data_IF_069715063637
#
_entry.id   IF_069715063637
#
_cell.length_a   1.000
_cell.length_b   1.000
_cell.length_c   1.000
_cell.angle_alpha   90.00
_cell.angle_beta   90.00
_cell.angle_gamma   90.00
#
_symmetry.space_group_name_H-M   'P 1'
#
loop_
_entity.id
_entity.type
_entity.pdbx_description
1 polymer ?
#
# COMPACT_ATOMS: atom_id res chain seq x y z
N UNK A 1 10.59 -25.44 11.38
CA UNK A 1 9.35 -23.99 11.28
C UNK A 1 9.22 -23.30 11.89
N UNK A 2 9.62 -21.63 11.48
CA UNK A 2 9.34 -20.96 12.22
C UNK A 2 8.48 -20.01 12.10
N UNK A 3 8.01 -18.71 12.88
CA UNK A 3 6.89 -18.26 12.86
C UNK A 3 7.08 -16.70 13.19
N UNK A 4 6.89 -16.00 11.83
CA UNK A 4 6.77 -14.64 11.84
C UNK A 4 5.13 -13.76 12.79
N UNK A 5 5.49 -13.19 14.06
CA UNK A 5 4.42 -12.83 14.51
C UNK A 5 3.99 -11.31 14.52
N UNK A 6 2.95 -10.69 13.63
CA UNK A 6 3.26 -9.59 12.98
C UNK A 6 2.34 -8.87 13.82
N UNK A 7 2.05 -7.81 14.84
CA UNK A 7 0.76 -7.47 15.37
C UNK A 7 0.63 -5.84 14.84
N UNK A 8 -0.18 -5.66 14.50
CA UNK A 8 -0.92 -4.48 13.50
C UNK A 8 -2.50 -4.23 14.15
N UNK A 9 -3.21 -2.92 13.86
CA UNK A 9 -4.14 -2.44 13.28
C UNK A 9 -4.66 -3.04 11.82
N UNK A 10 -4.87 -4.22 11.79
CA UNK A 10 -6.01 -4.08 10.64
C UNK A 10 -6.80 -3.61 10.01
N UNK A 11 -7.23 -3.01 10.84
CA UNK A 11 -8.24 -1.74 10.42
C UNK A 11 -7.46 -0.41 9.56
N UNK A 12 -6.09 0.08 10.17
CA UNK A 12 -5.50 1.01 9.31
C UNK A 12 -5.00 -0.41 8.14
N UNK A 13 -5.56 0.23 6.74
CA UNK A 13 -5.07 -0.90 5.44
C UNK A 13 -3.75 -0.48 5.53
N UNK A 14 -2.67 0.44 5.55
CA UNK A 14 -1.77 0.52 5.40
C UNK A 14 -0.75 -0.40 5.97
N UNK A 15 -1.16 -0.99 7.26
CA UNK A 15 -0.26 -2.01 8.15
C UNK A 15 -1.38 -3.43 7.47
N UNK A 16 -2.15 -3.20 7.06
CA UNK A 16 -2.24 -4.78 5.98
C UNK A 16 -2.24 -5.11 5.61
N UNK A 17 -2.00 -3.72 4.29
CA UNK A 17 -1.34 -3.92 2.93
C UNK A 17 0.58 -4.25 3.40
N UNK A 18 0.66 -3.64 4.05
CA UNK A 18 2.29 -4.29 4.51
C UNK A 18 2.82 -5.49 4.62
N UNK A 19 1.67 -5.80 5.70
CA UNK A 19 1.80 -7.29 6.07
C UNK A 19 1.69 -8.28 4.74
N UNK A 20 0.61 -7.96 3.74
CA UNK A 20 0.58 -8.68 2.51
C UNK A 20 1.76 -8.45 1.56
N UNK A 21 2.89 -7.24 1.98
CA UNK A 21 3.58 -7.27 1.20
C UNK A 21 4.51 -8.17 1.92
N UNK A 22 5.15 -8.50 3.24
CA UNK A 22 6.03 -9.36 3.90
C UNK A 22 5.36 -10.60 3.51
N UNK A 23 4.17 -11.02 3.46
CA UNK A 23 3.52 -12.76 2.92
C UNK A 23 4.18 -12.36 1.46
N UNK A 24 4.10 -11.87 0.88
CA UNK A 24 4.55 -11.43 -0.75
C UNK A 24 6.28 -12.05 -0.88
N UNK A 25 6.69 -11.22 -0.02
CA UNK A 25 8.70 -11.78 -0.09
C UNK A 25 8.90 -12.56 -0.02
N UNK A 26 8.29 -12.90 1.68
CA UNK A 26 8.29 -14.42 2.31
C UNK A 26 8.02 -15.68 1.59
N UNK A 27 6.73 -15.61 0.67
CA UNK A 27 6.29 -16.31 -0.19
C UNK A 27 7.12 -16.82 -1.49
N UNK A 28 8.14 -15.95 -1.86
CA UNK A 28 8.89 -15.98 -2.86
C UNK A 28 10.02 -16.42 -2.68
N UNK A 29 10.72 -16.19 -1.03
CA UNK A 29 12.40 -17.39 -0.85
C UNK A 29 12.11 -18.77 -0.21
N UNK A 30 10.27 -18.59 0.07
CA UNK A 30 9.88 -19.83 1.06
C UNK A 30 8.33 -19.53 0.34
N UNK A 31 8.37 -21.06 -1.00
CA UNK A 31 7.00 -21.42 -1.59
C UNK A 31 5.79 -22.49 -0.24
N UNK A 32 6.94 -23.12 0.45
CA UNK A 32 6.04 -23.39 1.23
C UNK A 32 4.98 -23.22 2.54
N UNK A 33 5.31 -21.12 2.97
CA UNK A 33 5.04 -20.48 3.12
C UNK A 33 3.51 -20.40 3.55
N UNK A 34 2.96 -20.32 4.80
CA UNK A 34 1.58 -19.95 4.95
C UNK A 34 1.40 -18.64 5.99
N UNK A 35 0.07 -17.83 5.75
CA UNK A 35 0.10 -17.37 6.82
C UNK A 35 -1.06 -17.34 7.11
N UNK A 36 -1.69 -16.82 8.24
CA UNK A 36 -3.01 -16.90 9.19
C UNK A 36 -3.51 -15.77 10.00
N UNK A 37 -4.27 -15.01 10.32
CA UNK A 37 -4.67 -13.97 10.98
C UNK A 37 -5.57 -14.38 11.98
N UNK A 38 -5.53 -13.83 13.25
CA UNK A 38 -6.28 -14.04 14.27
C UNK A 38 -5.82 -12.94 15.05
N UNK A 39 -7.17 -12.77 16.18
CA UNK A 39 -6.97 -11.42 17.02
C UNK A 39 -6.30 -11.73 18.45
N UNK A 40 -5.77 -11.27 19.02
CA UNK A 40 -5.17 -11.43 20.35
C UNK A 40 -5.00 -10.17 20.97
N UNK A 41 -5.60 -10.38 22.69
CA UNK A 41 -5.14 -9.46 23.26
C UNK A 41 -3.63 -9.26 23.62
N UNK A 42 -3.28 -8.54 24.78
CA UNK A 42 -1.59 -8.41 25.38
C UNK A 42 -0.46 -8.07 24.70
N UNK A 43 -0.57 -8.49 23.49
CA UNK A 43 0.80 -7.59 22.64
C UNK A 43 1.03 -6.35 22.40
N UNK A 44 -0.09 -5.68 22.99
CA UNK A 44 0.72 -4.10 23.56
C UNK A 44 0.94 -4.10 25.01
N UNK A 45 2.35 -4.21 24.75
CA UNK A 45 2.30 -4.12 26.32
C UNK A 45 2.06 -2.67 27.15
N UNK A 46 1.84 -1.64 26.88
CA UNK A 46 1.54 -0.29 27.43
C UNK A 46 0.02 -0.73 27.86
N UNK A 47 -1.03 -1.78 27.02
CA UNK A 47 -2.74 -1.64 27.00
C UNK A 47 -2.55 -3.29 26.82
N UNK A 48 -2.41 -4.09 27.80
CA UNK A 48 -2.78 -5.27 27.12
C UNK A 48 -3.93 -5.72 27.56
N UNK A 49 -4.76 -5.14 27.89
CA UNK A 49 -6.39 -5.34 27.42
C UNK A 49 -6.73 -5.20 25.89
N UNK A 50 -6.06 -4.16 25.10
CA UNK A 50 -6.15 -4.27 23.69
C UNK A 50 -5.82 -5.01 22.52
N UNK A 51 -6.96 -5.55 22.13
CA UNK A 51 -7.13 -6.54 21.16
C UNK A 51 -6.70 -5.55 19.18
N UNK A 52 -5.29 -6.77 19.56
CA UNK A 52 -4.76 -6.32 17.91
C UNK A 52 -5.31 -7.07 17.11
N UNK A 53 -5.05 -7.39 15.63
CA UNK A 53 -4.91 -8.42 14.40
C UNK A 53 -3.94 -8.54 14.73
N UNK A 54 -3.78 -9.94 14.53
CA UNK A 54 -2.00 -10.39 14.30
C UNK A 54 -2.26 -11.90 13.00
N UNK A 55 -1.09 -10.80 12.23
CA UNK A 55 -0.81 -12.24 11.48
C UNK A 55 0.70 -12.80 11.66
N UNK A 56 0.54 -14.03 11.69
CA UNK A 56 1.50 -15.42 12.02
C UNK A 56 1.63 -15.86 10.69
N UNK A 57 3.23 -15.65 10.33
CA UNK A 57 3.44 -16.50 9.03
C UNK A 57 4.29 -17.47 9.61
N UNK A 58 4.34 -18.86 8.99
CA UNK A 58 5.05 -19.97 9.32
C UNK A 58 5.60 -19.98 7.63
N UNK A 59 6.93 -20.47 8.33
CA UNK A 59 8.00 -20.42 7.32
C UNK A 59 9.53 -21.45 7.71
N UNK A 60 9.93 -21.63 6.84
CA UNK A 60 11.78 -22.21 6.93
C UNK A 60 12.47 -21.30 6.81
N UNK A 61 12.50 -19.80 7.00
CA UNK A 61 13.19 -18.63 7.26
C UNK A 61 13.49 -17.95 8.39
N UNK A 62 14.46 -17.63 9.13
CA UNK A 62 14.38 -16.74 10.16
C UNK A 62 14.20 -15.21 10.22
N UNK A 63 13.43 -14.79 11.43
CA UNK A 63 12.77 -13.43 11.22
C UNK A 63 14.05 -12.30 11.26
N UNK A 64 15.07 -12.86 12.01
CA UNK A 64 16.12 -11.50 12.11
C UNK A 64 16.76 -11.63 10.73
N UNK A 65 17.30 -12.59 10.30
CA UNK A 65 17.69 -12.60 8.98
C UNK A 65 17.24 -11.93 7.58
N UNK A 66 15.94 -12.45 7.94
CA UNK A 66 14.81 -11.96 6.75
C UNK A 66 14.81 -10.33 7.29
N UNK A 67 14.26 -10.01 8.35
CA UNK A 67 14.12 -8.35 8.56
C UNK A 67 15.48 -7.48 8.06
N UNK A 68 16.54 -8.10 8.25
CA UNK A 68 18.27 -7.34 8.30
C UNK A 68 18.32 -7.18 7.02
N UNK A 69 18.23 -8.42 5.83
CA UNK A 69 18.12 -8.32 4.67
C UNK A 69 16.75 -7.68 3.94
N UNK A 70 15.84 -7.08 4.41
CA UNK A 70 14.75 -6.44 4.02
C UNK A 70 14.95 -4.80 4.38
N UNK A 71 15.39 -4.80 5.35
CA UNK A 71 15.73 -3.39 6.04
C UNK A 71 16.57 -2.94 5.09
N UNK A 72 18.07 -3.81 4.89
CA UNK A 72 18.94 -3.21 3.73
C UNK A 72 18.70 -3.22 2.55
N UNK A 73 17.28 -3.65 1.87
CA UNK A 73 17.28 -3.47 0.61
C UNK A 73 16.00 -2.84 0.45
N UNK A 74 15.04 -2.18 1.28
CA UNK A 74 14.09 -0.89 1.12
C UNK A 74 14.95 0.23 1.28
N UNK A 75 15.98 0.19 2.01
CA UNK A 75 17.24 1.32 2.18
C UNK A 75 18.07 1.26 1.18
N UNK A 76 18.11 0.93 0.31
CA UNK A 76 19.16 0.87 -0.68
C UNK A 76 18.59 1.22 -2.29
N UNK A 77 19.21 2.63 -3.04
CA UNK A 77 18.64 2.82 -4.10
C UNK A 77 19.01 1.55 -5.43
N UNK A 78 20.12 0.95 -5.09
CA UNK A 78 20.57 -0.65 -5.80
C UNK A 78 19.36 -1.23 -5.86
N UNK A 79 19.05 -1.62 -5.36
CA UNK A 79 17.70 -2.46 -5.25
C UNK A 79 16.32 -2.44 -5.90
N UNK A 80 16.58 -1.04 -6.50
CA UNK A 80 15.24 -0.79 -7.32
C UNK A 80 15.64 -0.11 -8.44
N UNK A 81 14.45 -0.45 -9.84
CA UNK A 81 14.67 -0.33 -10.85
C UNK A 81 13.22 0.86 -11.68
N UNK A 82 13.13 1.60 -12.02
CA UNK A 82 12.18 2.05 -13.01
C UNK A 82 12.31 1.37 -14.44
N UNK A 83 10.65 0.52 -14.85
CA UNK A 83 10.40 0.16 -15.83
C UNK A 83 9.87 1.15 -16.65
N UNK A 84 10.84 1.59 -18.10
CA UNK A 84 10.49 2.92 -18.84
C UNK A 84 9.91 2.37 -20.17
N UNK A 85 9.24 2.76 -21.42
CA UNK A 85 9.38 2.62 -22.41
C UNK A 85 10.63 1.77 -23.12
N UNK A 86 11.65 1.82 -23.11
CA UNK A 86 12.79 1.83 -23.43
C UNK A 86 13.54 0.19 -22.76
N UNK A 87 13.84 0.59 -21.74
CA UNK A 87 14.64 -0.20 -20.78
C UNK A 87 14.12 -0.35 -19.19
N UNK A 88 14.62 -1.50 -18.59
CA UNK A 88 14.58 -1.12 -16.95
C UNK A 88 15.71 -0.45 -16.50
N UNK A 89 15.91 1.06 -15.73
CA UNK A 89 17.27 1.86 -15.47
C UNK A 89 16.56 1.78 -13.98
N UNK A 90 18.29 2.04 -13.22
CA UNK A 90 18.01 2.74 -12.05
C UNK A 90 16.97 3.45 -11.66
N UNK A 91 16.53 3.10 -10.40
CA UNK A 91 15.41 4.12 -9.66
C UNK A 91 16.10 5.82 -9.75
N UNK A 92 16.93 6.03 -9.02
CA UNK A 92 17.54 7.57 -9.20
C UNK A 92 17.81 7.86 -10.47
N UNK A 93 17.96 7.14 -11.58
CA UNK A 93 18.08 7.77 -12.96
C UNK A 93 16.59 7.97 -13.73
N UNK A 94 15.44 7.56 -13.38
CA UNK A 94 14.54 7.75 -13.76
C UNK A 94 13.56 8.96 -13.25
N UNK A 95 14.15 9.49 -12.45
CA UNK A 95 13.69 10.54 -11.28
C UNK A 95 12.98 11.64 -12.72
N UNK A 96 11.80 12.42 -12.31
CA UNK A 96 11.43 13.34 -13.43
C UNK A 96 10.57 12.71 -14.87
N UNK A 97 11.37 11.10 -14.72
CA UNK A 97 10.51 10.18 -16.02
C UNK A 97 9.35 9.53 -15.74
N UNK A 98 8.57 9.41 -17.33
CA UNK A 98 7.83 8.36 -17.32
C UNK A 98 7.75 6.56 -16.85
N UNK A 99 7.81 6.13 -15.97
CA UNK A 99 7.59 4.49 -15.73
C UNK A 99 6.65 3.74 -15.69
N UNK A 100 6.71 2.97 -16.02
CA UNK A 100 5.64 1.73 -16.46
C UNK A 100 5.08 1.12 -15.34
N UNK A 101 6.17 1.19 -14.73
CA UNK A 101 6.60 0.58 -12.65
C UNK A 101 7.55 0.62 -12.36
N UNK A 102 7.69 0.42 -11.28
CA UNK A 102 9.23 0.07 -9.84
C UNK A 102 9.30 -1.18 -9.81
N UNK A 103 10.45 -1.44 -9.54
CA UNK A 103 10.90 -2.76 -9.51
C UNK A 103 11.89 -2.79 -8.06
N UNK A 104 11.74 -3.63 -7.33
CA UNK A 104 11.98 -4.13 -5.79
C UNK A 104 12.55 -5.49 -6.33
N UNK A 105 14.37 -5.73 -6.34
CA UNK A 105 14.78 -6.97 -6.29
C UNK A 105 15.56 -7.24 -5.24
N UNK A 106 15.16 -8.26 -4.48
CA UNK A 106 16.10 -8.91 -3.43
C UNK A 106 16.80 -10.21 -3.84
N UNK A 107 17.82 -10.06 -2.55
CA UNK A 107 19.06 -11.27 -3.61
C UNK A 107 18.15 -12.20 -3.12
N UNK A 108 18.41 -13.85 -4.15
CA UNK A 108 18.20 -15.34 -3.88
C UNK A 108 16.79 -15.05 -4.73
N UNK A 109 15.90 -14.18 -4.81
CA UNK A 109 14.70 -14.39 -5.66
C UNK A 109 15.03 -13.79 -7.28
N UNK A 110 14.87 -14.64 -7.73
CA UNK A 110 15.03 -14.70 -9.83
C UNK A 110 14.04 -13.63 -9.71
N UNK A 111 12.68 -13.44 -9.46
CA UNK A 111 11.79 -12.41 -9.66
C UNK A 111 11.83 -11.18 -9.30
N UNK A 112 11.73 -10.00 -9.80
CA UNK A 112 11.82 -8.96 -9.40
C UNK A 112 10.41 -9.06 -8.96
N UNK A 113 10.13 -7.94 -8.27
CA UNK A 113 8.47 -7.38 -7.48
C UNK A 113 8.06 -6.19 -8.34
N UNK A 114 7.11 -6.03 -9.42
CA UNK A 114 6.93 -4.32 -9.63
C UNK A 114 5.51 -4.43 -9.02
N UNK A 115 5.74 -2.85 -8.54
CA UNK A 115 4.78 -2.21 -7.57
C UNK A 115 4.37 -1.41 -9.30
N UNK A 116 3.14 -2.04 -9.82
CA UNK A 116 2.94 -1.03 -10.69
C UNK A 116 1.97 -0.01 -10.05
N UNK A 117 2.14 1.16 -9.97
CA UNK A 117 1.82 2.30 -9.06
C UNK A 117 0.68 3.09 -10.51
N UNK A 118 0.25 2.61 -11.28
CA UNK A 118 -0.38 3.00 -12.44
C UNK A 118 -1.88 2.10 -11.79
N UNK A 119 -2.45 2.62 -11.17
CA UNK A 119 -4.23 2.84 -10.89
C UNK A 119 -4.85 3.64 -11.54
N UNK A 120 -4.25 3.46 -12.97
CA UNK A 120 -4.87 4.23 -14.26
C UNK A 120 -4.96 3.13 -15.10
N UNK A 121 -5.40 2.75 -16.57
CA UNK A 121 -5.92 2.03 -17.40
C UNK A 121 -4.15 1.55 -18.10
N UNK A 122 -3.03 0.67 -17.30
CA UNK A 122 -1.61 0.80 -18.41
C UNK A 122 -2.17 0.19 -19.74
N UNK A 123 -1.98 0.85 -20.68
CA UNK A 123 -2.02 0.52 -22.50
C UNK A 123 -1.24 0.08 -22.61
N UNK A 124 -1.82 -1.30 -23.40
CA UNK A 124 -0.62 -2.15 -24.13
C UNK A 124 -0.71 -2.21 -25.44
N UNK A 125 0.24 -2.03 -26.30
CA UNK A 125 0.50 -1.87 -27.76
C UNK A 125 1.53 -2.93 -28.17
N UNK A 126 0.96 -3.81 -28.77
CA UNK A 126 1.98 -5.08 -28.68
C UNK A 126 2.05 -6.09 -27.47
N UNK A 127 3.54 -5.84 -27.53
CA UNK A 127 3.98 -6.40 -26.31
C UNK A 127 4.42 -5.36 -25.01
N UNK A 128 4.61 -4.14 -25.40
CA UNK A 128 5.21 -2.98 -24.87
C UNK A 128 4.17 -2.25 -24.05
N UNK A 129 3.97 -1.93 -22.76
CA UNK A 129 3.43 -1.32 -21.81
C UNK A 129 3.48 0.42 -22.62
N UNK A 130 3.15 1.16 -22.68
CA UNK A 130 2.83 2.36 -23.36
C UNK A 130 2.23 3.60 -22.73
N UNK A 131 2.70 4.62 -22.45
CA UNK A 131 1.95 6.34 -22.17
C UNK A 131 0.91 6.19 -23.22
N UNK A 132 -0.40 6.21 -22.88
CA UNK A 132 -1.32 6.81 -23.25
C UNK A 132 -1.30 8.00 -24.40
N UNK A 133 -0.98 7.95 -26.07
CA UNK A 133 -1.10 8.78 -26.48
C UNK A 133 -2.02 10.49 -26.59
N UNK A 134 -3.14 10.24 -26.16
CA UNK A 134 -3.85 11.53 -26.14
C UNK A 134 -3.59 11.98 -25.10
N UNK A 135 -3.68 13.17 -24.29
CA UNK A 135 -3.78 13.55 -23.12
C UNK A 135 -4.93 14.43 -22.99
N UNK A 136 -6.23 14.62 -24.05
CA UNK A 136 -7.07 14.83 -23.24
C UNK A 136 -8.21 13.41 -23.26
N UNK A 137 -8.97 13.37 -21.81
CA UNK A 137 -9.66 12.37 -21.50
C UNK A 137 -10.76 12.40 -20.30
N UNK A 138 -11.86 12.62 -20.95
CA UNK A 138 -13.02 13.00 -19.79
C UNK A 138 -13.53 12.07 -19.25
N UNK A 139 -12.27 10.76 -18.71
CA UNK A 139 -12.50 9.37 -18.30
C UNK A 139 -11.23 9.52 -16.73
N UNK A 140 -10.94 10.22 -16.09
CA UNK A 140 -10.33 10.50 -14.57
C UNK A 140 -10.47 9.05 -14.40
N UNK A 141 -8.71 8.49 -14.35
CA UNK A 141 -8.84 6.73 -13.79
C UNK A 141 -9.52 7.20 -11.81
N UNK A 142 -9.64 6.24 -11.89
CA UNK A 142 -10.84 5.67 -10.65
C UNK A 142 -10.03 5.50 -9.19
N UNK A 143 -8.85 5.46 -9.20
CA UNK A 143 -7.61 5.50 -7.85
C UNK A 143 -6.54 6.21 -8.57
N UNK A 144 -5.51 7.31 -7.84
CA UNK A 144 -4.45 7.37 -7.81
C UNK A 144 -4.28 7.70 -6.25
N UNK A 145 -3.44 6.90 -5.26
CA UNK A 145 -2.81 7.01 -4.28
C UNK A 145 -1.77 8.45 -4.39
N UNK A 146 -1.74 9.34 -4.10
CA UNK A 146 -1.30 10.56 -3.85
C UNK A 146 0.70 10.03 -3.54
N UNK A 147 1.47 10.26 -3.87
CA UNK A 147 2.58 11.36 -3.95
C UNK A 147 2.39 12.53 -3.13
N UNK A 148 2.90 12.41 -1.91
CA UNK A 148 2.59 13.79 -0.83
C UNK A 148 3.36 15.15 -1.69
N UNK A 149 3.07 15.78 -1.66
CA UNK A 149 3.87 16.90 -1.94
C UNK A 149 4.90 17.06 -3.38
N UNK A 150 4.69 16.41 -4.10
CA UNK A 150 5.43 16.53 -5.14
C UNK A 150 5.85 17.74 -5.47
N UNK A 151 7.29 18.07 -5.28
CA UNK A 151 7.84 19.29 -6.30
C UNK A 151 7.71 18.49 -7.79
N UNK A 152 6.84 19.19 -8.26
CA UNK A 152 6.15 19.07 -9.87
C UNK A 152 7.23 18.14 -10.67
N UNK A 153 8.42 18.11 -10.35
CA UNK A 153 9.74 18.07 -11.03
C UNK A 153 9.99 16.53 -10.73
N UNK A 154 9.75 16.28 -9.90
CA UNK A 154 10.19 14.54 -9.32
C UNK A 154 9.92 13.55 -9.68
N UNK A 155 8.14 13.77 -9.82
CA UNK A 155 7.25 12.37 -10.56
C UNK A 155 7.61 11.35 -9.12
N UNK A 156 6.51 10.19 -9.61
CA UNK A 156 6.52 9.35 -8.57
C UNK A 156 8.15 8.37 -7.95
N UNK A 157 8.71 8.19 -9.44
CA UNK A 157 10.31 7.12 -9.24
C UNK A 157 10.74 8.35 -8.39
N UNK A 158 11.08 9.83 -7.87
CA UNK A 158 11.44 10.57 -7.19
C UNK A 158 10.88 10.71 -5.96
N UNK A 159 9.58 10.38 -5.47
CA UNK A 159 9.08 9.83 -4.16
C UNK A 159 9.62 8.76 -3.87
N UNK A 160 9.59 7.44 -4.65
CA UNK A 160 10.05 6.18 -4.15
C UNK A 160 11.59 6.52 -3.88
N UNK A 161 12.23 7.09 -4.03
CA UNK A 161 13.61 7.16 -4.15
C UNK A 161 13.74 8.05 -2.63
N UNK A 162 13.12 9.45 -2.66
CA UNK A 162 12.71 9.51 -1.08
C UNK A 162 12.48 8.86 -0.28
N UNK A 163 11.20 7.77 -0.10
CA UNK A 163 11.16 6.71 0.55
C UNK A 163 12.00 5.44 0.75
N UNK A 164 12.92 5.50 -0.10
CA UNK A 164 14.56 4.88 0.06
C UNK A 164 15.33 5.12 0.75
N UNK A 165 15.73 6.75 0.58
CA UNK A 165 16.39 7.33 1.47
C UNK A 165 16.19 7.42 2.67
N UNK A 166 14.94 7.71 3.22
CA UNK A 166 14.08 7.46 4.70
C UNK A 166 13.85 6.47 4.90
N UNK A 167 14.63 5.26 3.93
CA UNK A 167 14.67 4.23 4.46
C UNK A 167 15.99 3.56 4.87
N UNK A 168 16.74 4.14 4.65
CA UNK A 168 18.56 3.79 4.43
C UNK A 168 18.32 3.77 6.33
N UNK A 169 18.20 3.88 7.22
CA UNK A 169 17.80 4.13 8.24
C UNK A 169 17.29 2.68 9.53
N UNK A 170 16.55 2.22 8.53
CA UNK A 170 16.17 0.99 8.94
C UNK A 170 16.90 -0.38 9.54
N UNK A 171 18.62 -0.20 8.90
CA UNK A 171 19.65 -0.75 8.95
C UNK A 171 19.78 -1.32 10.52
N UNK A 172 19.83 -2.61 10.59
CA UNK A 172 19.77 -3.50 11.87
C UNK A 172 18.39 -3.56 12.35
N UNK A 173 17.44 -3.96 11.84
CA UNK A 173 16.31 -4.47 12.17
C UNK A 173 16.23 -5.48 12.02
N UNK A 174 16.08 -6.12 13.44
CA UNK A 174 16.01 -7.64 13.98
C UNK A 174 14.33 -8.35 14.13
N UNK A 175 13.37 -7.84 13.34
CA UNK A 175 12.00 -7.84 13.18
C UNK A 175 11.50 -7.26 12.36
N UNK A 176 10.74 -7.71 11.76
CA UNK A 176 9.91 -7.27 10.59
C UNK A 176 8.56 -6.52 10.99
N UNK A 177 8.33 -6.62 12.71
CA UNK A 177 7.44 -5.54 13.61
C UNK A 177 8.10 -4.66 13.13
N UNK A 178 9.99 -4.11 13.60
CA UNK A 178 10.40 -3.22 13.57
C UNK A 178 10.47 -2.28 12.12
N UNK A 179 10.05 -2.72 11.40
CA UNK A 179 9.95 -2.62 9.89
C UNK A 179 8.89 -1.08 9.58
N UNK A 180 7.63 -2.26 9.93
CA UNK A 180 6.23 -1.81 10.43
C UNK A 180 6.26 -0.44 11.27
N UNK A 181 7.12 -0.30 12.52
CA UNK A 181 7.09 0.54 13.37
C UNK A 181 8.02 1.98 13.13
N UNK A 182 9.00 1.46 12.40
CA UNK A 182 10.41 2.66 12.03
C UNK A 182 9.17 4.19 11.59
N UNK A 183 9.68 5.12 11.92
CA UNK A 183 8.94 6.53 11.71
C UNK A 183 10.31 7.20 11.40
N UNK A 184 9.76 8.18 10.41
CA UNK A 184 10.96 9.00 10.11
C UNK A 184 10.32 10.71 9.86
N UNK A 185 11.09 11.69 10.36
CA UNK A 185 10.46 13.11 10.03
C UNK A 185 10.49 13.51 8.68
N UNK A 186 9.43 14.27 8.17
CA UNK A 186 9.87 14.65 7.02
C UNK A 186 10.13 13.69 5.47
N UNK A 187 9.69 12.32 5.80
CA UNK A 187 9.63 11.22 4.81
C UNK A 187 8.31 11.43 3.70
N UNK A 188 8.58 11.39 2.25
CA UNK A 188 7.75 11.80 1.33
C UNK A 188 6.66 9.96 1.84
N UNK A 189 5.66 10.47 1.04
CA UNK A 189 4.39 9.37 1.57
C UNK A 189 3.59 9.20 0.27
N UNK A 190 3.16 8.06 0.19
CA UNK A 190 2.09 7.20 -0.92
C UNK A 190 0.73 7.02 -0.28
N UNK A 191 0.45 7.99 1.40
CA UNK A 191 -0.67 7.76 1.76
C UNK A 191 -0.98 6.51 1.81
N UNK A 192 -0.73 5.34 2.21
CA UNK A 192 -1.31 3.99 2.16
C UNK A 192 -1.69 3.79 3.70
N UNK A 193 -0.85 4.68 4.44
CA UNK A 193 -0.76 4.41 6.13
C UNK A 193 -2.33 5.45 6.58
N UNK A 194 -3.14 5.38 6.74
CA UNK A 194 -4.57 5.67 7.46
C UNK A 194 -4.21 6.62 8.95
N UNK A 195 -2.88 6.36 9.71
CA UNK A 195 -2.79 6.79 10.95
C UNK A 195 -2.16 8.24 10.38
N UNK A 196 -1.31 8.19 9.18
CA UNK A 196 -0.67 9.66 9.03
C UNK A 196 -1.26 10.41 8.41
N UNK A 197 -2.54 10.43 7.54
CA UNK A 197 -3.49 10.93 7.15
C UNK A 197 -4.41 11.51 7.98
N UNK A 198 -5.01 11.28 9.42
CA UNK A 198 -5.62 11.55 10.34
C UNK A 198 -5.49 13.60 10.39
N UNK A 199 -6.39 14.42 10.42
CA UNK A 199 -5.96 15.44 10.67
C UNK A 199 -6.45 15.91 12.71
N UNK A 200 -5.66 16.54 13.44
CA UNK A 200 -5.96 16.75 14.70
C UNK A 200 -7.33 16.80 15.00
N UNK A 201 -7.88 17.51 14.09
CA UNK A 201 -9.61 17.11 14.44
C UNK A 201 -10.02 15.74 15.21
N UNK A 202 -9.52 14.96 14.17
CA UNK A 202 -10.16 13.54 14.60
C UNK A 202 -9.12 13.14 16.41
N UNK A 203 -8.43 13.52 16.90
CA UNK A 203 -7.82 13.85 18.24
C UNK A 203 -8.28 14.64 19.42
N UNK A 204 -9.63 15.16 18.53
CA UNK A 204 -9.63 16.51 19.75
C UNK A 204 -8.74 17.85 19.94
N UNK A 205 -7.88 17.91 18.84
CA UNK A 205 -7.14 18.82 19.27
C UNK A 205 -6.72 19.75 18.33
N UNK A 206 -6.09 21.38 18.58
CA UNK A 206 -6.57 22.10 17.43
C UNK A 206 -5.60 21.98 15.86
N UNK A 207 -6.16 22.02 14.91
CA UNK A 207 -5.49 22.04 13.64
C UNK A 207 -3.95 22.37 13.74
N UNK A 208 -3.72 24.20 13.98
CA UNK A 208 -2.74 25.02 14.13
C UNK A 208 -1.77 24.27 15.11
N UNK A 209 -2.09 23.71 16.40
CA UNK A 209 -0.70 23.23 17.66
C UNK A 209 -0.10 21.57 16.85
N UNK A 210 -1.17 21.42 15.50
CA UNK A 210 -0.64 20.17 14.87
C UNK A 210 0.22 20.48 13.56
N UNK A 211 0.79 21.44 13.26
CA UNK A 211 0.93 22.27 11.92
C UNK A 211 2.22 22.82 12.32
N UNK A 212 2.52 23.17 13.33
CA UNK A 212 3.68 23.87 14.04
C UNK A 212 5.12 23.53 14.73
N UNK A 213 4.59 22.01 14.76
CA UNK A 213 5.86 20.85 15.24
C UNK A 213 6.42 20.31 14.39
N UNK A 214 6.30 20.48 13.18
CA UNK A 214 6.23 19.18 11.86
C UNK A 214 5.62 18.65 11.74
N UNK A 215 5.38 18.15 10.11
CA UNK A 215 4.36 17.25 10.16
C UNK A 215 4.65 15.76 10.23
N UNK A 216 3.04 15.19 10.10
CA UNK A 216 3.11 13.85 10.93
C UNK A 216 4.63 12.85 10.39
N UNK A 217 5.08 12.23 11.27
CA UNK A 217 5.82 11.23 11.54
C UNK A 217 5.44 9.80 10.60
N UNK A 218 6.00 10.13 9.17
CA UNK A 218 5.75 8.98 8.03
C UNK A 218 6.33 7.68 8.30
N UNK A 219 6.02 6.67 7.75
CA UNK A 219 6.80 5.63 8.14
C UNK A 219 6.88 4.89 7.41
N UNK A 220 8.32 4.93 6.24
CA UNK A 220 8.72 4.62 4.67
C UNK A 220 8.80 3.63 4.21
N UNK A 221 9.45 2.48 5.62
CA UNK A 221 9.19 0.85 5.20
C UNK A 221 7.75 0.48 4.91
N UNK A 222 7.14 0.83 5.83
CA UNK A 222 5.95 0.42 5.85
C UNK A 222 5.12 0.79 4.06
N UNK A 223 5.11 2.48 3.90
CA UNK A 223 4.52 2.68 2.97
C UNK A 223 5.05 1.66 1.58
N UNK A 224 6.37 1.51 1.72
CA UNK A 224 6.92 0.64 0.56
C UNK A 224 6.46 -0.79 0.54
N UNK A 225 6.31 -1.23 1.31
CA UNK A 225 5.91 -2.72 1.82
C UNK A 225 4.10 -2.76 1.48
N UNK A 226 3.43 -1.97 1.84
CA UNK A 226 2.00 -1.57 1.86
C UNK A 226 2.62 -1.33 -0.17
N UNK A 227 2.95 -0.61 -1.02
CA UNK A 227 2.62 -0.53 -2.16
C UNK A 227 2.91 -2.31 -2.73
N UNK A 228 4.24 -3.06 -2.00
CA UNK A 228 4.21 -4.25 -2.54
C UNK A 228 3.02 -5.44 -2.66
N UNK A 229 2.47 -4.83 -0.88
CA UNK A 229 1.01 -6.06 -0.60
C UNK A 229 -0.05 -5.73 -1.78
N UNK A 230 -0.12 -4.37 -1.74
CA UNK A 230 -1.06 -3.63 -2.83
C UNK A 230 -1.15 -4.27 -4.28
N UNK A 231 0.12 -4.02 -4.97
CA UNK A 231 0.32 -4.91 -5.90
C UNK A 231 0.26 -6.03 -6.01
N UNK A 232 1.13 -6.66 -5.74
CA UNK A 232 0.76 -8.33 -5.38
C UNK A 232 -0.78 -9.48 -5.34
N UNK A 233 -1.15 -8.58 -4.05
CA UNK A 233 -2.61 -9.02 -3.56
C UNK A 233 -3.73 -8.06 -4.78
N UNK A 234 -4.08 -6.77 -4.85
CA UNK A 234 -4.86 -6.16 -5.38
C UNK A 234 -4.46 -5.96 -6.61
N UNK A 235 -3.25 -6.68 -7.85
CA UNK A 235 -3.03 -6.25 -8.79
C UNK A 235 -3.65 -5.45 -9.50
N UNK A 236 -3.75 -4.27 -10.31
CA UNK A 236 -4.68 -3.51 -11.30
C UNK A 236 -4.52 -4.62 -12.60
N UNK A 237 -5.77 -4.14 -12.98
CA UNK A 237 -6.38 -4.21 -14.46
C UNK A 237 -5.79 -3.47 -15.63
N UNK A 238 -5.80 -4.47 -16.57
CA UNK A 238 -4.66 -3.57 -17.48
C UNK A 238 -6.26 -3.30 -19.03
N UNK A 239 -5.79 -2.94 -19.51
CA UNK A 239 -6.71 -2.81 -21.41
C UNK A 239 -5.92 -3.49 -22.52
N UNK A 240 -7.01 -3.86 -23.07
CA UNK A 240 -6.99 -5.04 -24.22
C UNK A 240 -8.32 -5.64 -24.16
N UNK A 241 -8.18 -6.07 -25.40
CA UNK A 241 -9.87 -7.22 -25.98
C UNK A 241 -9.71 -8.64 -24.99
N UNK A 242 -8.82 -9.10 -24.04
CA UNK A 242 -8.88 -10.11 -23.34
C UNK A 242 -8.74 -9.80 -21.56
N UNK A 243 -8.52 -8.16 -21.33
CA UNK A 243 -8.51 -7.98 -20.20
C UNK A 243 -9.72 -7.74 -19.09
N UNK A 244 -9.86 -8.14 -18.04
CA UNK A 244 -10.75 -8.47 -17.06
C UNK A 244 -11.12 -7.07 -16.60
N UNK A 245 -12.59 -6.09 -16.23
CA UNK A 245 -13.06 -4.87 -15.88
C UNK A 245 -12.31 -4.42 -13.92
N UNK A 246 -12.03 -3.25 -14.18
CA UNK A 246 -11.53 -2.53 -13.06
C UNK A 246 -10.98 -3.25 -12.12
N UNK A 247 -10.31 -2.63 -11.15
CA UNK A 247 -9.42 -2.66 -10.10
C UNK A 247 -9.94 -3.67 -9.39
N UNK A 248 -9.57 -4.95 -8.86
CA UNK A 248 -9.65 -6.13 -7.53
C UNK A 248 -9.71 -5.21 -6.27
N UNK A 249 -11.11 -5.39 -5.59
CA UNK A 249 -11.49 -5.07 -4.63
C UNK A 249 -11.89 -3.11 -4.47
N UNK A 250 -11.92 -2.93 -5.47
CA UNK A 250 -12.40 -1.28 -5.16
C UNK A 250 -13.81 -1.19 -5.70
N UNK A 251 -14.68 -0.59 -5.10
CA UNK A 251 -16.16 0.01 -5.64
C UNK A 251 -16.63 1.02 -4.84
N UNK A 252 -17.23 2.11 -5.27
CA UNK A 252 -17.40 3.50 -5.16
C UNK A 252 -16.62 3.69 -4.16
N UNK A 253 -15.51 4.07 -4.06
CA UNK A 253 -14.72 5.05 -3.27
C UNK A 253 -14.66 3.89 -1.97
N UNK A 254 -15.01 2.76 -1.73
CA UNK A 254 -14.48 2.03 -0.80
C UNK A 254 -13.30 1.03 -1.03
N UNK A 255 -12.09 0.52 -0.64
CA UNK A 255 -11.27 -0.43 -0.58
C UNK A 255 -12.15 -1.25 0.20
N UNK A 256 -12.04 -2.54 0.31
CA UNK A 256 -12.31 -3.91 0.62
C UNK A 256 -10.93 -4.75 0.31
N UNK A 257 -11.37 -5.71 1.58
CA UNK A 257 -10.00 -6.26 1.67
C UNK A 257 -10.70 -7.19 3.45
N UNK A 258 -9.94 -8.64 3.49
CA UNK A 258 -10.22 -9.23 4.19
C UNK A 258 -8.93 -10.23 5.03
N UNK A 259 -9.34 -10.05 6.54
CA UNK A 259 -8.19 -10.85 6.93
C UNK A 259 -8.57 -12.89 6.97
N UNK A 260 -8.11 -13.33 7.49
CA UNK A 260 -8.56 -14.69 7.04
C UNK A 260 -8.13 -15.98 7.87
N UNK A 261 -8.49 -16.91 8.31
CA UNK A 261 -8.18 -18.52 8.55
C UNK A 261 -8.91 -19.07 8.10
N UNK A 262 -8.08 -20.49 7.98
CA UNK A 262 -6.91 -21.26 8.85
C UNK A 262 -5.75 -20.68 8.27
N UNK A 263 -4.63 -20.90 8.15
CA UNK A 263 -3.52 -20.65 7.56
C UNK A 263 -3.45 -21.13 5.87
N UNK A 264 -3.27 -20.00 5.25
CA UNK A 264 -3.06 -20.02 3.79
C UNK A 264 -1.90 -19.69 2.79
N UNK A 265 -1.83 -21.11 2.35
CA UNK A 265 -0.61 -20.66 1.24
C UNK A 265 -0.52 -19.16 0.37
N UNK A 266 0.13 -18.71 0.46
CA UNK A 266 -0.04 -17.17 -0.67
C UNK A 266 -0.36 -16.95 -1.87
N UNK A 267 -0.46 -18.18 -2.33
CA UNK A 267 -1.76 -18.27 -3.62
C UNK A 267 -3.51 -18.28 -3.12
N UNK A 268 -3.48 -18.64 -1.53
CA UNK A 268 -4.07 -18.92 -1.44
C UNK A 268 -4.78 -17.26 -0.74
N UNK A 269 -4.37 -17.13 0.48
CA UNK A 269 -3.82 -15.57 1.17
C UNK A 269 -4.33 -14.40 0.26
N UNK A 270 -3.62 -14.68 -0.96
CA UNK A 270 -4.18 -13.43 -2.43
C UNK A 270 -5.45 -13.52 -2.41
N UNK A 271 -6.07 -14.75 -2.24
CA UNK A 271 -7.56 -15.02 -2.96
C UNK A 271 -8.11 -14.40 -1.93
N UNK A 272 -7.72 -15.20 -0.44
CA UNK A 272 -9.22 -14.39 0.72
C UNK A 272 -8.74 -13.48 1.08
N UNK A 273 -7.55 -12.45 0.88
CA UNK A 273 -7.45 -10.78 0.96
C UNK A 273 -8.97 -9.87 -0.24
N UNK A 274 -8.73 -10.78 -1.39
CA UNK A 274 -9.63 -10.10 -2.11
C UNK A 274 -11.11 -10.64 -1.98
N UNK A 275 -11.24 -11.42 -0.92
CA UNK A 275 -12.76 -11.51 -0.70
C UNK A 275 -13.30 -13.08 -1.59
N UNK A 276 -12.58 -13.84 -1.91
CA UNK A 276 -12.80 -15.00 -2.95
C UNK A 276 -13.09 -16.02 -1.35
N UNK A 277 -14.69 -16.68 -1.59
CA UNK A 277 -14.71 -17.62 -0.96
C UNK A 277 -14.11 -19.13 -1.28
N UNK A 278 -12.70 -18.92 -0.36
CA UNK A 278 -12.53 -20.94 -0.35
C UNK A 278 -13.17 -21.30 0.90
N UNK A 279 -13.44 -22.70 0.26
CA UNK A 279 -13.89 -23.72 1.11
C UNK A 279 -13.06 -23.94 2.00
N UNK A 280 -13.68 -23.96 3.71
CA UNK A 280 -12.74 -24.06 4.96
C UNK A 280 -12.42 -23.20 5.21
N UNK A 281 -12.30 -21.40 4.57
CA UNK A 281 -11.79 -20.56 5.47
C UNK A 281 -12.65 -19.28 5.65
N UNK A 282 -12.63 -19.14 7.03
CA UNK A 282 -13.51 -17.80 7.25
C UNK A 282 -12.88 -16.56 7.19
N UNK A 283 -13.31 -15.46 6.45
CA UNK A 283 -12.94 -14.43 5.98
C UNK A 283 -13.98 -12.90 7.10
N UNK A 284 -12.63 -12.34 7.47
CA UNK A 284 -13.44 -11.07 8.45
C UNK A 284 -13.11 -9.55 7.21
N UNK A 285 -13.93 -9.63 6.89
CA UNK A 285 -14.48 -8.29 5.43
C UNK A 285 -13.85 -7.08 6.44
N UNK A 286 -13.12 -6.37 5.64
CA UNK A 286 -13.48 -4.64 6.34
C UNK A 286 -13.12 -3.81 4.88
N UNK A 287 -13.89 -2.72 5.29
CA UNK A 287 -14.39 -1.27 3.90
C UNK A 287 -13.55 -0.06 4.33
N UNK A 288 -12.13 0.03 4.21
CA UNK A 288 -11.87 1.27 4.32
C UNK A 288 -12.33 2.55 3.22
N UNK A 289 -12.69 3.07 3.86
CA UNK A 289 -13.00 4.46 2.65
C UNK A 289 -12.07 5.24 2.06
N UNK A 290 -11.95 5.64 0.60
CA UNK A 290 -11.00 6.54 0.04
C UNK A 290 -11.05 8.10 0.02
N UNK A 291 -10.97 8.78 1.03
CA UNK A 291 -10.87 10.25 0.71
C UNK A 291 -10.48 10.63 -0.21
N UNK A 292 -10.84 12.16 -0.36
CA UNK A 292 -9.52 12.69 -1.19
C UNK A 292 -9.18 14.55 -0.11
N UNK A 293 -8.05 14.83 -1.40
CA UNK A 293 -7.41 15.83 -0.83
C UNK A 293 -7.13 16.38 -1.90
N UNK A 294 -7.90 17.43 -2.70
CA UNK A 294 -7.89 17.62 -3.88
C UNK A 294 -8.08 17.11 -4.99
N UNK A 295 -6.80 16.63 -5.98
CA UNK A 295 -7.45 15.47 -6.88
C UNK A 295 -6.45 14.48 -6.67
N UNK A 296 -6.13 14.34 -5.22
CA UNK A 296 -5.79 13.09 -5.20
C UNK A 296 -6.39 12.15 -4.18
N UNK A 297 -6.04 10.71 -3.93
CA UNK A 297 -6.77 9.38 -3.00
C UNK A 297 -5.96 9.24 -1.80
N UNK A 298 -6.50 9.20 -0.89
CA UNK A 298 -5.85 8.88 0.37
C UNK A 298 -6.50 7.69 1.22
N UNK A 299 -6.46 6.21 1.52
CA UNK A 299 -6.98 5.55 2.72
C UNK A 299 -7.34 5.71 4.17
N UNK A 300 -8.74 5.95 4.27
CA UNK A 300 -8.84 6.32 5.63
C UNK A 300 -9.07 4.65 6.41
N UNK A 301 -8.97 4.80 7.83
CA UNK A 301 -9.42 3.88 8.44
C UNK A 301 -10.51 2.65 8.35
N UNK A 302 -10.71 1.64 8.19
CA UNK A 302 -11.60 0.49 7.65
C UNK A 302 -12.97 0.71 9.03
N UNK A 303 -13.78 -0.14 8.61
CA UNK A 303 -14.71 -0.13 9.82
C UNK A 303 -14.68 -1.16 10.00
N UNK A 304 -15.10 -0.89 11.77
CA UNK A 304 -14.38 -2.59 12.49
C UNK A 304 -15.39 -3.45 12.01
N UNK A 305 -15.06 -4.43 11.89
CA UNK A 305 -15.79 -6.25 11.54
C UNK A 305 -17.49 -6.12 12.54
N UNK A 306 -18.55 -6.11 11.60
CA UNK A 306 -19.77 -7.00 12.47
C UNK A 306 -20.56 -5.24 12.31
N UNK A 307 -19.95 -4.63 12.38
CA UNK A 307 -20.43 -3.09 12.52
C UNK A 307 -21.55 -2.78 11.29
N UNK A 308 -22.35 -3.62 10.97
CA UNK A 308 -23.90 -3.39 9.65
C UNK A 308 -24.70 -2.24 10.63
N UNK A 309 -24.20 -1.31 9.63
CA UNK A 309 -25.43 -0.35 9.02
C UNK A 309 -25.51 1.01 10.39
N UNK A 310 -24.92 1.93 10.06
CA UNK A 310 -25.58 3.14 10.42
C UNK A 310 -24.35 4.09 9.98
N UNK A 311 -25.01 5.08 9.22
CA UNK A 311 -24.36 6.71 8.43
C UNK A 311 -23.67 6.11 7.43
N UNK A 312 -24.16 6.59 5.93
CA UNK A 312 -23.54 7.11 5.10
C UNK A 312 -23.07 8.22 5.61
N UNK A 313 -21.23 7.85 4.99
CA UNK A 313 -20.76 9.20 4.72
C UNK A 313 -21.79 10.39 4.35
N UNK A 314 -21.97 11.37 4.97
CA UNK A 314 -22.87 12.81 3.98
C UNK A 314 -21.21 13.04 3.07
N UNK A 315 -22.34 13.76 2.13
CA UNK A 315 -21.62 14.44 0.90
C UNK A 315 -21.26 15.85 1.96
N UNK A 316 -20.69 16.01 2.67
CA UNK A 316 -20.16 17.31 3.09
C UNK A 316 -18.11 17.60 2.51
N UNK A 317 -18.39 18.60 1.73
CA UNK A 317 -17.32 19.23 0.94
C UNK A 317 -17.27 17.79 -0.66
N UNK A 318 -18.20 17.54 -1.10
CA UNK A 318 -18.20 17.16 -2.21
C UNK A 318 -19.45 17.95 -3.49
N UNK A 319 -19.34 19.24 -3.21
CA UNK A 319 -19.79 20.29 -4.14
C UNK A 319 -19.23 21.82 -3.76
N UNK A 320 -18.46 22.43 -4.91
CA UNK A 320 -18.73 23.43 -5.09
C UNK A 320 -17.52 23.40 -6.74
N UNK A 321 -17.11 24.68 -7.03
CA UNK A 321 -16.29 24.68 -8.31
C UNK A 321 -16.53 23.22 -9.79
N UNK A 322 -17.70 23.38 -9.91
CA UNK A 322 -18.45 22.93 -11.43
C UNK A 322 -19.73 23.36 -11.62
N UNK A 323 -19.71 24.96 -11.97
CA UNK A 323 -21.10 25.35 -12.73
C UNK A 323 -20.94 27.04 -13.67
N UNK A 324 -20.14 27.32 -14.24
CA UNK A 324 -20.43 28.74 -14.61
C UNK A 324 -20.55 28.42 -16.54
N UNK A 325 -21.54 28.17 -17.19
CA UNK A 325 -21.47 28.24 -18.56
C UNK A 325 -21.47 29.30 -18.69
N UNK A 326 -20.36 29.88 -19.53
CA UNK A 326 -20.49 31.29 -20.29
C UNK A 326 -21.61 31.14 -21.62
N UNK A 327 -23.02 31.56 -21.36
CA UNK A 327 -23.31 32.05 -22.68
C UNK A 327 -23.44 33.11 -22.79
N UNK A 328 -22.65 33.28 -23.98
CA UNK A 328 -23.16 33.98 -25.33
C UNK A 328 -23.15 33.13 -26.54
N UNK A 329 -23.79 34.09 -27.28
CA UNK A 329 -24.50 33.47 -28.96
C UNK A 329 -25.03 32.43 -29.02
#
# INVERSE_FOLDING_TARGET
>A
MNSFIVAVDATNPGEYLAVCGIIELVGRLDRSSTSTWTRQPGLVAQVPSAVCDVCEILTCIDEAEFACQLAKKLGSPDAWYAVTDRARVPLAEAVAEWAAGVELQLPGCCDAIVIDHWYERAFVKGDHVVQKPDKKRDGKGRWKFWAGQQDSNKGITGLLLDLVDASANLNGASRVQNILAFGSSGSSRLNVDAATTRSSIDRGISANDAASDGGSIGRPGLELLAAIGLSAFFPPRRYGDSAPDGTVAVHKRLFRYFTWTPQASVCLARLCARGVGVPGFQGVRREAPIGMMGQYSYLRFARPAGVGGMAAVSDETADEDVAEENSNE
#
